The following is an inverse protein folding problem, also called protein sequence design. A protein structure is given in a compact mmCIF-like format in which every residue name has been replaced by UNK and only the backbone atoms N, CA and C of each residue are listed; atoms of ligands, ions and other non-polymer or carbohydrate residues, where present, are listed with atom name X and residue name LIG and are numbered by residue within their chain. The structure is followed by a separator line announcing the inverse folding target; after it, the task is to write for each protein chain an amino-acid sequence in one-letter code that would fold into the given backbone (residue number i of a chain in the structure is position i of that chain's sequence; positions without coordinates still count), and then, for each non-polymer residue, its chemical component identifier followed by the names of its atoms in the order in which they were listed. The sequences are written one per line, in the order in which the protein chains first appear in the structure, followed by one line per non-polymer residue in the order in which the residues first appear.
data_IF_882043836100
#
_entry.id   IF_882043836100
#
_cell.length_a   1.000
_cell.length_b   1.000
_cell.length_c   1.000
_cell.angle_alpha   90.00
_cell.angle_beta   90.00
_cell.angle_gamma   90.00
#
_symmetry.space_group_name_H-M   'P 1'
#
loop_
_entity.id
_entity.type
_entity.pdbx_description
1 polymer ?
#
# COMPACT_ATOMS: atom_id res chain seq x y z
N UNK A 1 -9.85 -10.31 -15.08
CA UNK A 1 -9.51 -9.02 -16.12
C UNK A 1 -8.56 -8.31 -14.86
N UNK A 2 -7.47 -8.52 -14.80
CA UNK A 2 -6.07 -7.86 -14.40
C UNK A 2 -6.30 -6.40 -14.89
N UNK A 3 -6.18 -5.33 -13.59
CA UNK A 3 -6.45 -3.80 -13.58
C UNK A 3 -4.90 -3.67 -13.23
N UNK A 4 -3.92 -3.29 -14.75
CA UNK A 4 -2.62 -2.87 -14.57
C UNK A 4 -2.53 -0.90 -14.34
N UNK A 5 -2.33 -0.97 -12.54
CA UNK A 5 -2.20 0.14 -11.85
C UNK A 5 -0.52 0.42 -11.59
N UNK A 6 0.28 -0.68 -12.40
CA UNK A 6 1.93 -0.26 -12.32
C UNK A 6 2.34 1.44 -13.17
N UNK A 7 2.86 1.79 -11.90
CA UNK A 7 3.37 3.57 -12.00
C UNK A 7 2.40 4.49 -12.23
N UNK A 8 1.26 3.77 -11.55
CA UNK A 8 0.01 4.87 -11.08
C UNK A 8 0.10 5.59 -10.00
N UNK A 9 0.31 6.84 -9.91
CA UNK A 9 -0.18 7.58 -8.55
C UNK A 9 -1.34 7.72 -8.40
N UNK A 10 -1.36 7.56 -6.89
CA UNK A 10 -2.49 7.86 -6.02
C UNK A 10 -3.00 9.35 -5.81
N UNK A 11 -3.21 10.41 -6.25
CA UNK A 11 -3.45 11.50 -6.13
C UNK A 11 -4.40 12.19 -5.55
N UNK A 12 -6.03 11.62 -6.21
CA UNK A 12 -7.39 11.80 -5.63
C UNK A 12 -8.32 10.39 -5.98
N UNK A 13 -9.15 10.14 -5.80
CA UNK A 13 -10.45 9.26 -5.84
C UNK A 13 -10.85 9.42 -7.37
N UNK A 14 -11.29 10.54 -7.58
CA UNK A 14 -11.34 11.15 -8.94
C UNK A 14 -10.34 10.16 -9.82
N UNK A 15 -9.24 10.41 -9.92
CA UNK A 15 -8.57 9.86 -10.88
C UNK A 15 -8.95 8.16 -11.39
N UNK A 16 -9.83 7.19 -10.54
CA UNK A 16 -9.92 6.25 -10.94
C UNK A 16 -11.43 5.88 -11.05
N UNK A 17 -11.11 4.41 -11.76
CA UNK A 17 -13.05 4.20 -12.20
C UNK A 17 -13.52 3.22 -11.11
N UNK A 18 -14.38 2.96 -10.31
CA UNK A 18 -15.25 2.64 -9.86
C UNK A 18 -15.20 1.25 -9.84
N UNK A 19 -14.90 0.19 -10.92
CA UNK A 19 -14.22 -0.80 -11.27
C UNK A 19 -12.41 -1.30 -10.72
N UNK A 20 -11.55 -0.09 -10.42
CA UNK A 20 -10.45 -0.20 -9.99
C UNK A 20 -10.25 0.20 -8.87
N UNK A 21 -11.21 1.07 -8.04
CA UNK A 21 -11.57 1.40 -7.00
C UNK A 21 -12.60 -0.35 -6.01
N UNK A 22 -13.11 -1.11 -6.66
CA UNK A 22 -13.74 -2.29 -6.47
C UNK A 22 -12.53 -3.38 -6.28
N UNK A 23 -11.56 -3.18 -7.26
CA UNK A 23 -10.70 -3.87 -6.91
C UNK A 23 -9.22 -3.64 -5.98
N UNK A 24 -8.80 -2.39 -5.78
CA UNK A 24 -7.81 -2.23 -4.53
C UNK A 24 -8.49 -2.45 -3.17
N UNK A 25 -10.38 -2.46 -3.15
CA UNK A 25 -10.74 -2.78 -1.79
C UNK A 25 -10.55 -4.67 -1.26
N UNK A 26 -11.04 -5.24 -2.87
CA UNK A 26 -10.29 -6.56 -2.75
C UNK A 26 -9.23 -7.04 -2.58
N UNK A 27 -8.13 -6.23 -2.99
CA UNK A 27 -6.75 -6.50 -2.56
C UNK A 27 -6.07 -6.51 -1.25
N UNK A 28 -7.43 -5.41 -1.06
CA UNK A 28 -7.01 -4.94 0.91
C UNK A 28 -7.72 -6.01 1.31
N UNK A 29 -8.73 -6.64 1.21
CA UNK A 29 -9.19 -7.47 1.68
C UNK A 29 -8.67 -8.64 1.41
N UNK A 30 -7.93 -9.21 0.97
CA UNK A 30 -6.82 -10.38 0.57
C UNK A 30 -5.83 -10.45 1.04
N UNK A 31 -5.17 -9.15 1.16
CA UNK A 31 -3.86 -9.35 1.78
C UNK A 31 -4.23 -9.14 3.82
N UNK A 32 -5.24 -8.43 4.07
CA UNK A 32 -5.73 -8.81 5.11
C UNK A 32 -5.59 -10.11 5.60
N UNK A 33 -6.66 -11.03 4.93
CA UNK A 33 -6.76 -12.41 5.21
C UNK A 33 -5.45 -12.62 5.41
N UNK A 34 -4.33 -12.92 4.28
CA UNK A 34 -3.22 -13.41 4.34
C UNK A 34 -2.32 -13.18 5.52
N UNK A 35 -2.16 -11.94 5.82
CA UNK A 35 -1.31 -11.25 7.05
C UNK A 35 -2.44 -12.19 8.29
N UNK A 36 -3.80 -12.17 8.61
CA UNK A 36 -4.03 -12.72 9.68
C UNK A 36 -4.38 -14.37 9.63
N UNK A 37 -3.92 -15.37 8.34
CA UNK A 37 -3.52 -16.42 8.16
C UNK A 37 -2.25 -16.86 8.07
N UNK A 38 -1.44 -15.68 8.43
CA UNK A 38 -0.06 -16.18 8.60
C UNK A 38 0.71 -16.55 7.23
N UNK A 39 0.42 -16.28 5.77
CA UNK A 39 0.70 -16.54 4.94
C UNK A 39 1.17 -15.14 3.56
N UNK A 40 1.32 -14.53 4.47
CA UNK A 40 1.85 -13.22 3.91
C UNK A 40 2.88 -13.60 2.87
N UNK A 41 3.04 -12.76 1.56
CA UNK A 41 4.28 -12.94 0.81
C UNK A 41 5.16 -11.69 0.75
N UNK A 42 6.25 -11.88 0.81
CA UNK A 42 7.05 -10.46 0.83
C UNK A 42 7.14 -10.09 -0.58
N UNK A 43 6.14 -9.29 -0.80
CA UNK A 43 6.14 -8.56 -2.30
C UNK A 43 6.92 -7.39 -2.53
N UNK A 44 7.50 -6.70 -1.38
CA UNK A 44 8.38 -5.27 -1.68
C UNK A 44 9.58 -5.58 -1.26
N UNK A 45 10.07 -6.84 -0.99
CA UNK A 45 11.65 -7.12 -0.83
C UNK A 45 12.35 -6.07 -2.02
N UNK A 46 13.15 -4.89 -1.34
CA UNK A 46 14.66 -4.56 -2.10
C UNK A 46 13.64 -3.23 -2.43
N UNK A 47 12.44 -3.05 -2.28
CA UNK A 47 12.34 -1.77 -2.74
C UNK A 47 12.41 -0.29 -1.52
N UNK A 48 12.25 0.78 -1.85
CA UNK A 48 12.48 1.93 -0.77
C UNK A 48 11.76 2.49 -1.21
N UNK A 49 10.62 3.13 0.06
CA UNK A 49 9.69 4.00 0.49
C UNK A 49 9.90 5.35 0.62
N UNK A 50 10.05 6.54 0.29
CA UNK A 50 10.27 7.93 1.09
C UNK A 50 8.75 8.36 1.66
N UNK A 51 8.62 8.37 3.06
CA UNK A 51 7.20 9.27 3.56
C UNK A 51 8.23 10.62 3.87
N UNK A 52 6.92 11.69 3.00
CA UNK A 52 7.68 12.79 2.95
C UNK A 52 6.80 13.87 3.90
N UNK A 53 6.61 14.02 5.08
CA UNK A 53 5.55 15.01 5.95
C UNK A 53 5.85 16.15 6.04
N UNK A 54 5.24 17.21 5.58
CA UNK A 54 5.15 18.56 5.60
C UNK A 54 4.59 19.15 6.81
N UNK A 55 3.40 18.40 7.08
CA UNK A 55 2.97 18.38 8.67
C UNK A 55 2.84 16.87 9.40
N UNK A 56 2.63 16.86 10.63
CA UNK A 56 2.90 15.72 11.33
C UNK A 56 1.58 15.06 11.26
N UNK A 57 1.96 13.58 10.88
CA UNK A 57 0.36 12.64 10.91
C UNK A 57 0.92 11.42 11.67
N UNK A 58 1.05 11.05 13.07
CA UNK A 58 1.44 9.87 13.46
C UNK A 58 0.90 8.51 12.63
N UNK A 59 -0.66 8.86 12.54
CA UNK A 59 -1.56 7.61 12.23
C UNK A 59 -1.37 7.63 10.94
N UNK A 60 -1.09 8.54 9.79
CA UNK A 60 -0.72 7.96 8.30
C UNK A 60 0.44 7.23 8.34
N UNK A 61 1.62 8.21 8.97
CA UNK A 61 3.27 7.49 9.08
C UNK A 61 2.87 6.14 9.63
N UNK A 62 2.23 5.71 10.87
CA UNK A 62 2.65 4.40 11.17
C UNK A 62 1.94 3.36 10.06
N UNK A 63 0.64 3.61 9.49
CA UNK A 63 -0.54 2.91 8.74
C UNK A 63 0.79 2.82 7.32
N UNK A 64 1.44 4.08 6.55
CA UNK A 64 2.70 3.35 6.13
C UNK A 64 3.69 2.81 6.00
N UNK A 65 4.18 2.81 6.86
CA UNK A 65 5.53 2.11 7.54
C UNK A 65 4.87 0.68 7.83
N UNK A 66 4.31 0.52 8.34
CA UNK A 66 3.54 -1.06 8.59
C UNK A 66 3.69 -1.70 7.67
N UNK A 67 2.71 -1.00 6.51
CA UNK A 67 2.30 -2.00 5.34
C UNK A 67 3.49 -1.86 4.60
N UNK A 68 4.33 -1.20 4.76
CA UNK A 68 5.81 -1.44 3.92
C UNK A 68 6.68 -2.29 4.40
N UNK A 69 6.73 -2.32 5.62
CA UNK A 69 7.28 -3.58 6.19
C UNK A 69 7.08 -4.96 6.28
N UNK A 70 5.41 -4.79 6.16
CA UNK A 70 5.34 -6.12 6.40
C UNK A 70 5.60 -7.08 4.79
N UNK A 71 5.56 -6.39 3.65
CA UNK A 71 5.83 -7.53 2.38
C UNK A 71 7.81 -7.05 1.92
N UNK A 72 8.14 -6.82 3.37
CA UNK A 72 9.57 -6.26 3.18
C UNK A 72 10.34 -4.94 2.33
N UNK A 73 9.95 -4.10 2.58
CA UNK A 73 10.39 -2.70 1.82
C UNK A 73 10.58 -2.21 2.83
N UNK A 74 12.13 -1.24 2.60
CA UNK A 74 12.77 0.23 3.62
C UNK A 74 11.69 1.53 3.21
N UNK A 75 11.37 1.76 4.81
CA UNK A 75 11.33 2.85 4.48
C UNK A 75 12.05 4.29 5.10
N UNK A 76 12.31 5.44 4.51
CA UNK A 76 13.07 6.26 5.13
C UNK A 76 11.77 7.43 5.35
N UNK A 77 11.55 8.58 6.20
CA UNK A 77 11.19 9.54 6.64
C UNK A 77 12.02 10.49 6.53
N UNK A 78 11.49 11.28 6.06
CA UNK A 78 11.72 12.90 6.06
C UNK A 78 10.41 13.82 6.45
#
# INVERSE_FOLDING_TARGET
MGFNLRNRSFVKLLDFTPAEIRFLLKLSADLKAAKYGGYEQPRLRGKNIALIFEKSSPRTRTSFEVAAYDPGANVTYL
#
